data_IF_874737526604
#
_entry.id   IF_874737526604
#
_cell.length_a   1.000
_cell.length_b   1.000
_cell.length_c   1.000
_cell.angle_alpha   90.00
_cell.angle_beta   90.00
_cell.angle_gamma   90.00
#
_symmetry.space_group_name_H-M   'P 1'
#
loop_
_entity.id
_entity.type
_entity.pdbx_description
1 polymer ?
#
# COMPACT_ATOMS: atom_id res chain seq x y z
N UNK A 1 19.10 28.88 2.88
CA UNK A 1 18.75 28.52 4.77
C UNK A 1 18.26 27.24 4.25
N UNK A 2 19.30 25.63 4.59
CA UNK A 2 18.54 24.52 4.82
C UNK A 2 17.81 24.21 5.66
N UNK A 3 16.67 23.77 5.54
CA UNK A 3 15.28 23.30 6.32
C UNK A 3 15.67 22.29 6.63
N UNK A 4 16.63 22.10 8.11
CA UNK A 4 17.06 21.61 8.65
C UNK A 4 16.05 20.75 9.78
N UNK A 5 14.51 21.34 9.68
CA UNK A 5 13.59 21.13 10.61
C UNK A 5 12.33 20.18 10.39
N UNK A 6 13.02 19.41 8.93
CA UNK A 6 11.80 18.46 8.36
C UNK A 6 11.87 17.40 8.56
N UNK A 7 13.60 17.04 8.89
CA UNK A 7 14.51 15.42 9.54
C UNK A 7 14.58 15.17 10.52
N UNK A 8 14.26 16.14 11.87
CA UNK A 8 14.48 15.85 13.01
C UNK A 8 13.39 14.95 13.71
N UNK A 9 12.06 15.45 13.31
CA UNK A 9 10.52 14.46 13.71
C UNK A 9 10.56 13.65 12.88
N UNK A 10 11.30 12.66 12.37
CA UNK A 10 10.96 11.26 11.52
C UNK A 10 11.11 10.46 13.35
N UNK A 11 10.02 10.60 14.40
CA UNK A 11 9.72 9.66 16.07
C UNK A 11 10.02 8.21 14.65
N UNK A 12 10.78 7.53 15.84
CA UNK A 12 11.03 5.91 15.26
C UNK A 12 9.81 5.40 15.01
N UNK A 13 8.42 5.84 15.09
CA UNK A 13 7.54 5.04 15.31
C UNK A 13 6.86 5.27 13.53
N UNK A 14 7.36 6.22 12.94
CA UNK A 14 7.02 6.25 11.45
C UNK A 14 7.81 5.41 10.60
N UNK A 15 8.76 5.09 11.00
CA UNK A 15 9.49 3.68 10.40
C UNK A 15 8.75 2.39 10.17
N UNK A 16 8.27 2.07 11.03
CA UNK A 16 7.35 0.49 11.03
C UNK A 16 6.09 0.97 10.31
N UNK A 17 5.70 1.44 10.21
CA UNK A 17 4.34 1.59 8.64
C UNK A 17 5.19 1.91 7.60
N UNK A 18 6.18 2.65 7.00
CA UNK A 18 6.78 2.72 6.23
C UNK A 18 7.31 1.55 5.39
N UNK A 19 8.49 0.73 6.33
CA UNK A 19 8.76 -0.50 5.55
C UNK A 19 7.34 -1.76 5.43
N UNK A 20 6.23 -1.36 6.74
CA UNK A 20 5.20 -2.62 6.27
C UNK A 20 4.50 -1.98 4.95
N UNK A 21 4.34 -1.03 4.57
CA UNK A 21 3.70 -0.09 3.28
C UNK A 21 4.26 -0.90 2.16
N UNK A 22 5.76 -0.44 2.61
CA UNK A 22 6.67 -0.98 1.39
C UNK A 22 6.69 -2.53 0.96
N UNK A 23 6.56 -3.03 2.04
CA UNK A 23 6.73 -4.68 1.72
C UNK A 23 5.06 -5.34 1.04
N UNK A 24 3.78 -4.19 1.64
CA UNK A 24 2.90 -4.88 0.79
C UNK A 24 2.87 -4.09 -0.79
N UNK A 25 3.21 -3.08 -0.61
CA UNK A 25 3.41 -2.84 -2.00
C UNK A 25 4.13 -3.85 -2.73
N UNK A 26 5.30 -4.36 -2.66
CA UNK A 26 5.88 -5.48 -3.32
C UNK A 26 5.17 -6.70 -3.17
N UNK A 27 4.09 -6.81 -2.54
CA UNK A 27 3.36 -8.28 -2.66
C UNK A 27 2.10 -8.08 -3.51
N UNK A 28 1.87 -6.79 -3.47
CA UNK A 28 0.52 -6.52 -4.58
C UNK A 28 1.08 -6.75 -5.92
N UNK A 29 2.55 -6.40 -6.12
CA UNK A 29 3.66 -6.28 -7.23
C UNK A 29 3.39 -8.07 -7.94
N UNK A 30 4.20 -8.83 -6.74
CA UNK A 30 4.49 -10.09 -7.31
C UNK A 30 3.13 -10.87 -7.41
N UNK A 31 1.97 -10.40 -6.92
CA UNK A 31 0.17 -10.62 -7.15
C UNK A 31 -0.11 -10.72 -8.47
N UNK A 32 0.45 -9.20 -8.60
CA UNK A 32 -0.12 -8.92 -10.63
C UNK A 32 0.94 -9.71 -11.46
N UNK A 33 2.38 -10.03 -11.10
CA UNK A 33 2.68 -11.00 -12.37
C UNK A 33 2.25 -12.49 -12.25
N UNK A 34 1.97 -12.91 -11.17
CA UNK A 34 1.34 -14.50 -10.80
C UNK A 34 0.02 -13.93 -11.29
N UNK A 35 -0.69 -13.02 -11.69
CA UNK A 35 -2.04 -13.09 -12.45
C UNK A 35 -1.21 -12.99 -14.08
N UNK A 36 -0.86 -12.32 -14.55
CA UNK A 36 -0.68 -12.38 -15.73
C UNK A 36 -0.31 -13.80 -16.18
N UNK A 37 0.67 -14.60 -15.45
CA UNK A 37 0.96 -15.67 -15.98
C UNK A 37 -0.26 -16.76 -15.63
N UNK A 38 -1.15 -16.27 -15.31
CA UNK A 38 -2.22 -17.54 -15.36
C UNK A 38 -2.46 -18.18 -14.46
N UNK A 39 -1.77 -17.94 -13.09
CA UNK A 39 -1.42 -19.08 -12.11
C UNK A 39 -2.96 -19.11 -11.14
N UNK A 40 -2.91 -20.52 -11.70
CA UNK A 40 -4.10 -21.10 -11.00
C UNK A 40 -4.71 -20.12 -9.30
N UNK A 41 -4.10 -19.54 -8.68
CA UNK A 41 -3.89 -18.73 -7.52
C UNK A 41 -4.01 -18.15 -7.28
N UNK A 42 -3.13 -17.26 -8.46
CA UNK A 42 -3.16 -15.49 -8.50
C UNK A 42 -4.13 -14.60 -8.20
N UNK A 43 -5.66 -15.00 -8.35
CA UNK A 43 -6.92 -14.32 -7.44
C UNK A 43 -6.74 -14.11 -6.34
N UNK A 44 -6.41 -15.50 -5.35
CA UNK A 44 -6.30 -15.51 -4.35
C UNK A 44 -5.15 -14.55 -3.73
N UNK A 45 -4.12 -14.81 -4.13
CA UNK A 45 -3.13 -13.85 -4.07
C UNK A 45 -2.93 -12.42 -4.40
N UNK A 46 -4.04 -11.98 -5.56
CA UNK A 46 -4.64 -9.93 -5.31
C UNK A 46 -5.84 -10.25 -4.18
N UNK A 47 -6.37 -11.15 -4.35
CA UNK A 47 -7.15 -11.07 -2.99
C UNK A 47 -6.54 -10.39 -1.77
N UNK A 48 -5.87 -11.51 -1.45
CA UNK A 48 -4.74 -11.14 0.12
C UNK A 48 -4.18 -9.71 0.40
N UNK A 49 -3.50 -9.24 -1.14
CA UNK A 49 -2.53 -8.93 -1.34
C UNK A 49 -3.85 -7.22 -1.10
N UNK A 50 -4.96 -6.93 -1.69
CA UNK A 50 -5.98 -6.07 -1.44
C UNK A 50 -6.39 -5.97 -0.22
N UNK A 51 -6.69 -7.30 0.45
CA UNK A 51 -6.94 -6.58 2.01
C UNK A 51 -5.75 -6.36 2.90
N UNK A 52 -4.76 -7.11 2.42
CA UNK A 52 -3.88 -5.91 3.34
C UNK A 52 -3.65 -4.63 2.89
N UNK A 53 -3.47 -4.01 2.06
CA UNK A 53 -3.85 -2.79 1.90
C UNK A 53 -4.67 -2.08 1.52
N UNK A 54 -5.98 -2.13 2.06
CA UNK A 54 -6.86 -2.12 2.61
C UNK A 54 -7.19 -1.38 4.28
N UNK A 55 -6.38 -2.69 4.75
CA UNK A 55 -6.20 -2.69 6.18
C UNK A 55 -5.22 -1.58 6.39
N UNK A 56 -3.97 -1.64 6.03
CA UNK A 56 -3.20 -0.24 5.92
C UNK A 56 -3.84 0.95 5.80
N UNK A 57 -4.70 0.73 4.72
CA UNK A 57 -5.42 2.34 4.52
C UNK A 57 -6.18 2.42 5.60
N UNK A 58 -7.12 1.88 6.44
CA UNK A 58 -7.62 2.22 7.57
C UNK A 58 -7.09 2.85 8.70
N UNK A 59 -5.91 1.93 8.60
CA UNK A 59 -4.95 2.50 9.86
C UNK A 59 -4.40 4.02 9.40
N UNK A 60 -3.82 3.83 8.27
CA UNK A 60 -3.47 5.46 7.49
C UNK A 60 -4.63 6.27 7.62
N UNK A 61 -5.82 6.39 7.94
CA UNK A 61 -6.96 7.37 7.81
C UNK A 61 -7.33 7.46 9.43
N UNK A 62 -7.36 6.17 10.20
CA UNK A 62 -7.45 6.57 11.60
C UNK A 62 -6.35 7.59 12.27
N UNK A 63 -5.09 7.18 11.60
CA UNK A 63 -3.73 8.46 12.56
C UNK A 63 -3.17 9.30 11.53
N UNK A 64 -4.24 9.84 10.69
CA UNK A 64 -4.09 11.24 9.56
C UNK A 64 -3.98 12.45 10.23
N UNK A 65 -4.44 12.81 11.52
CA UNK A 65 -4.40 13.84 12.25
C UNK A 65 -3.36 13.69 12.74
N UNK A 66 -2.36 12.68 12.95
CA UNK A 66 -1.25 12.65 13.70
C UNK A 66 0.39 13.04 13.42
N UNK A 67 0.24 12.32 11.83
CA UNK A 67 1.33 12.57 11.03
C UNK A 67 1.52 12.66 9.65
N UNK A 68 2.39 13.68 9.45
CA UNK A 68 2.41 14.19 7.76
C UNK A 68 2.49 13.01 6.57
N UNK A 69 3.13 12.15 7.54
CA UNK A 69 3.55 10.48 6.69
C UNK A 69 2.07 10.41 6.20
N UNK A 70 1.09 9.99 6.58
CA UNK A 70 0.15 9.32 6.42
C UNK A 70 -0.75 10.91 5.26
N UNK A 71 -0.64 11.60 5.39
CA UNK A 71 -1.53 12.35 4.20
C UNK A 71 -0.39 12.18 3.15
N UNK A 72 1.02 11.78 2.88
CA UNK A 72 1.42 11.81 1.59
C UNK A 72 1.22 10.29 1.13
N UNK A 73 0.66 9.50 1.87
CA UNK A 73 0.94 7.84 1.98
C UNK A 73 -0.39 7.53 1.36
N UNK A 74 -1.74 8.44 1.89
CA UNK A 74 -3.14 7.56 1.67
C UNK A 74 -3.68 7.90 0.17
N UNK A 75 -3.18 9.20 -0.31
CA UNK A 75 -3.73 9.14 -1.87
C UNK A 75 -2.81 7.92 -2.90
N UNK A 76 -1.42 7.67 -2.21
CA UNK A 76 -0.97 6.48 -3.11
C UNK A 76 -1.91 5.37 -3.10
N UNK A 77 -2.38 5.02 -1.79
CA UNK A 77 -2.81 3.55 -1.41
C UNK A 77 -4.34 3.45 -2.26
N UNK A 78 -4.68 4.60 -2.31
CA UNK A 78 -6.63 4.72 -2.89
C UNK A 78 -5.91 4.21 -4.01
N UNK A 79 -5.14 5.06 -4.65
CA UNK A 79 -4.23 5.17 -5.98
C UNK A 79 -4.49 3.50 -6.66
N UNK A 80 -3.59 2.61 -5.97
CA UNK A 80 -3.37 1.31 -6.02
C UNK A 80 -4.20 0.25 -5.68
N UNK A 81 -5.29 0.60 -4.48
CA UNK A 81 -6.29 -0.34 -4.67
C UNK A 81 -7.59 -0.09 -6.04
N UNK A 82 -7.63 1.05 -6.47
CA UNK A 82 -8.67 1.17 -7.32
C UNK A 82 -7.82 0.71 -8.73
N UNK A 83 -6.08 0.40 -9.16
CA UNK A 83 -5.99 0.09 -10.37
C UNK A 83 -5.97 -1.71 -9.95
N UNK A 84 -5.71 -2.15 -8.35
CA UNK A 84 -5.55 -3.55 -8.03
C UNK A 84 -7.07 -4.05 -8.36
N UNK A 85 -7.79 -3.74 -7.82
CA UNK A 85 -9.41 -3.79 -8.53
C UNK A 85 -9.78 -3.76 -9.80
N UNK A 86 -9.19 -2.67 -10.73
CA UNK A 86 -9.86 -2.81 -12.49
C UNK A 86 -9.35 -4.28 -12.59
N UNK A 87 -7.91 -4.08 -12.32
CA UNK A 87 -6.84 -5.56 -13.32
C UNK A 87 -7.57 -6.92 -12.15
N UNK A 88 -8.45 -6.75 -10.73
CA UNK A 88 -9.18 -8.17 -10.85
C UNK A 88 -10.56 -8.37 -11.74
N UNK A 89 -10.92 -7.38 -11.86
CA UNK A 89 -12.46 -7.07 -13.05
C UNK A 89 -12.09 -7.64 -14.26
N UNK A 90 -11.20 -7.06 -14.56
CA UNK A 90 -11.22 -6.99 -16.34
C UNK A 90 -10.06 -8.25 -16.58
N UNK A 91 -9.66 -9.32 -15.67
CA UNK A 91 -8.92 -10.32 -16.15
C UNK A 91 -9.28 -11.35 -15.50
N UNK A 92 -10.70 -12.18 -16.24
CA UNK A 92 -11.13 -13.32 -15.47
C UNK A 92 -9.99 -14.64 -15.94
N UNK A 93 -9.58 -15.56 -14.80
CA UNK A 93 -8.92 -16.37 -14.83
C UNK A 93 -9.81 -17.42 -16.55
#
# INVERSE_FOLDING_TARGET
MLKKNVYSDFPKASFLPAIVLGFTLSLLMIAIVFKIQHWPYGNYMMLTANISLLVFTILGVVKHKTTEFYKQSLPRCIFYISMASYWTVNIPL
#
